data_IF_171174308359
#
_entry.id   IF_171174308359
#
_cell.length_a   1.000
_cell.length_b   1.000
_cell.length_c   1.000
_cell.angle_alpha   90.00
_cell.angle_beta   90.00
_cell.angle_gamma   90.00
#
_symmetry.space_group_name_H-M   'P 1'
#
loop_
_entity.id
_entity.type
_entity.pdbx_description
1 polymer ?
#
# COMPACT_ATOMS: atom_id res chain seq x y z
N UNK A 1 -22.28 -0.89 -2.92
CA UNK A 1 -21.63 -0.72 -1.45
C UNK A 1 -20.46 0.01 -1.47
N UNK A 2 -20.32 1.05 -0.91
CA UNK A 2 -19.02 1.24 -1.01
C UNK A 2 -18.79 1.03 1.07
N UNK A 3 -17.80 0.24 0.55
CA UNK A 3 -17.07 -0.06 1.76
C UNK A 3 -16.20 0.89 2.36
N UNK A 4 -16.31 1.51 3.82
CA UNK A 4 -15.71 2.43 4.24
C UNK A 4 -14.57 2.02 4.55
N UNK A 5 -13.12 2.73 4.45
CA UNK A 5 -12.11 2.28 4.81
C UNK A 5 -11.72 1.65 6.07
N UNK A 6 -12.56 2.27 7.21
CA UNK A 6 -12.45 1.84 8.59
C UNK A 6 -12.84 0.25 8.63
N UNK A 7 -13.69 -0.53 7.49
CA UNK A 7 -13.96 -2.00 7.62
C UNK A 7 -13.35 -2.58 6.04
N UNK A 8 -12.20 -1.95 6.46
CA UNK A 8 -11.24 -3.09 5.07
C UNK A 8 -10.50 -3.83 6.26
N UNK A 9 -10.40 -5.36 6.51
CA UNK A 9 -9.76 -5.97 6.90
C UNK A 9 -8.05 -5.98 6.48
N UNK A 10 -7.62 -5.62 7.39
CA UNK A 10 -6.18 -5.38 6.44
C UNK A 10 -5.34 -6.57 6.52
N UNK A 11 -5.87 -7.74 6.49
CA UNK A 11 -5.27 -9.12 5.83
C UNK A 11 -5.29 -9.52 4.42
N UNK A 12 -6.99 -8.68 3.88
CA UNK A 12 -7.38 -8.87 3.10
C UNK A 12 -6.57 -8.21 1.87
N UNK A 13 -6.57 -8.89 0.69
CA UNK A 13 -6.00 -9.05 -0.72
C UNK A 13 -6.45 -7.42 -1.17
N UNK A 14 -5.75 -6.17 -1.36
CA UNK A 14 -6.49 -5.27 -2.08
C UNK A 14 -6.68 -5.40 -3.25
N UNK A 15 -6.09 -6.54 -3.92
CA UNK A 15 -6.46 -6.94 -5.54
C UNK A 15 -7.76 -7.33 -5.24
N UNK A 16 -8.35 -7.74 -4.68
CA UNK A 16 -9.93 -8.40 -4.70
C UNK A 16 -10.57 -7.18 -4.07
N UNK A 17 -10.23 -5.84 -3.39
CA UNK A 17 -11.09 -4.70 -3.85
C UNK A 17 -10.71 -3.88 -4.73
N UNK A 18 -10.03 -4.13 -5.89
CA UNK A 18 -9.91 -3.82 -7.04
C UNK A 18 -8.68 -2.93 -7.20
N UNK A 19 -7.90 -2.93 -6.45
CA UNK A 19 -6.32 -2.80 -6.65
C UNK A 19 -5.73 -3.37 -7.56
N UNK A 20 -5.43 -2.69 -8.82
CA UNK A 20 -4.85 -3.05 -10.37
C UNK A 20 -3.79 -2.57 -10.23
N UNK A 21 -2.59 -2.72 -11.08
CA UNK A 21 -1.47 -1.96 -11.27
C UNK A 21 -1.48 -0.76 -11.72
N UNK A 22 -2.04 -0.10 -12.35
CA UNK A 22 -2.47 1.32 -12.27
C UNK A 22 -2.36 2.39 -10.95
N UNK A 23 -3.60 1.49 -10.18
CA UNK A 23 -3.76 2.04 -9.03
C UNK A 23 -2.87 1.76 -7.51
N UNK A 24 -1.93 0.78 -7.82
CA UNK A 24 -1.00 0.46 -7.08
C UNK A 24 0.56 1.41 -7.15
N UNK A 25 0.37 1.48 -8.71
CA UNK A 25 1.67 2.38 -8.93
C UNK A 25 1.07 4.04 -8.40
N UNK A 26 -0.51 4.48 -8.22
CA UNK A 26 -0.47 5.69 -8.28
C UNK A 26 -0.41 5.95 -6.29
N UNK A 27 -1.08 4.96 -6.06
CA UNK A 27 -0.89 4.69 -4.54
C UNK A 27 0.31 4.79 -4.18
N UNK A 28 1.25 4.23 -4.84
CA UNK A 28 2.83 4.17 -3.80
C UNK A 28 3.10 5.75 -4.29
N UNK A 29 2.63 6.86 -5.52
CA UNK A 29 3.59 7.96 -5.78
C UNK A 29 2.29 9.10 -4.40
N UNK A 30 1.60 8.56 -4.19
CA UNK A 30 0.55 9.06 -3.10
C UNK A 30 1.41 9.14 -1.59
N UNK A 31 1.85 8.03 -1.37
CA UNK A 31 2.45 7.59 -0.33
C UNK A 31 3.70 8.22 -0.08
N UNK A 32 4.61 8.26 -1.13
CA UNK A 32 5.72 8.73 -1.61
C UNK A 32 5.49 10.25 -0.74
N UNK A 33 4.41 10.96 -2.01
CA UNK A 33 4.31 12.31 -1.46
C UNK A 33 3.65 12.70 -0.24
N UNK A 34 2.74 12.06 0.68
CA UNK A 34 2.07 11.99 1.99
C UNK A 34 3.50 11.99 3.27
N UNK A 35 4.42 10.76 2.50
CA UNK A 35 5.19 10.31 3.93
C UNK A 35 6.77 11.29 3.48
N UNK A 36 6.78 11.78 2.43
CA UNK A 36 7.93 12.45 1.65
C UNK A 36 9.19 11.46 1.98
N UNK A 37 8.97 10.36 1.47
CA UNK A 37 9.78 8.53 1.08
C UNK A 37 9.79 9.01 -0.20
N UNK A 38 10.81 7.40 -0.27
CA UNK A 38 11.02 6.91 -1.15
C UNK A 38 10.99 5.87 -1.49
N UNK A 39 10.30 4.98 -2.26
CA UNK A 39 10.46 3.13 -2.45
C UNK A 39 11.26 2.98 -3.35
N UNK A 40 12.16 1.72 -2.36
CA UNK A 40 13.32 1.62 -3.40
C UNK A 40 13.22 0.70 -4.40
N UNK A 41 13.46 -0.13 -5.19
CA UNK A 41 13.22 -0.65 -6.19
C UNK A 41 13.16 -2.14 -5.44
N UNK A 42 13.60 -2.71 -4.45
CA UNK A 42 13.43 -4.22 -3.82
C UNK A 42 11.92 -3.89 -3.02
N UNK A 43 11.41 -2.99 -2.62
CA UNK A 43 9.84 -2.64 -2.15
C UNK A 43 8.58 -2.80 -3.12
N UNK A 44 9.10 -2.49 -4.34
CA UNK A 44 8.43 -2.29 -5.31
C UNK A 44 7.91 -3.64 -6.21
N UNK A 45 7.17 -4.38 -5.05
CA UNK A 45 6.88 -5.59 -5.74
C UNK A 45 5.12 -6.26 -5.20
N UNK A 46 4.63 -6.87 -6.08
CA UNK A 46 3.04 -7.10 -5.39
C UNK A 46 2.75 -7.87 -4.28
N UNK A 47 3.70 -8.23 -3.36
CA UNK A 47 3.87 -8.90 -2.34
C UNK A 47 3.62 -7.55 -1.17
N UNK A 48 4.26 -6.56 -1.31
CA UNK A 48 4.49 -5.63 -0.90
C UNK A 48 2.99 -4.55 -0.91
N UNK A 49 2.47 -4.54 -1.82
CA UNK A 49 1.12 -4.06 -1.90
C UNK A 49 -0.12 -4.98 -2.27
N UNK A 50 -0.31 -6.11 -1.62
CA UNK A 50 -1.02 -7.22 -1.21
C UNK A 50 -2.06 -7.05 -0.32
N UNK A 51 -2.06 -6.75 0.59
CA UNK A 51 -2.73 -6.34 1.71
C UNK A 51 -2.15 -5.03 2.68
N UNK A 52 -3.15 -4.08 3.04
CA UNK A 52 -2.63 -2.92 4.08
C UNK A 52 -1.49 -3.18 5.35
N UNK A 53 -1.96 -4.49 5.58
CA UNK A 53 -0.61 -4.64 6.42
C UNK A 53 0.70 -4.45 5.89
N UNK A 54 0.55 -5.53 4.98
CA UNK A 54 2.31 -5.16 4.13
C UNK A 54 2.69 -4.15 3.70
N UNK A 55 1.43 -3.06 3.24
CA UNK A 55 2.32 -1.69 2.80
C UNK A 55 2.70 -0.82 4.56
N UNK A 56 1.81 -1.36 5.60
CA UNK A 56 1.80 0.06 6.93
C UNK A 56 3.16 -0.95 7.37
N UNK A 57 3.67 -2.08 7.09
CA UNK A 57 5.29 -2.43 7.20
C UNK A 57 6.12 -2.28 6.47
N UNK A 58 6.12 -1.68 5.22
CA UNK A 58 7.03 -1.21 4.19
C UNK A 58 6.77 0.67 4.69
N UNK A 59 6.25 1.17 5.16
CA UNK A 59 6.29 2.47 5.53
C UNK A 59 7.17 2.97 6.79
N UNK A 60 6.36 1.84 7.60
CA UNK A 60 7.22 2.02 8.89
C UNK A 60 8.76 1.56 9.17
N UNK A 61 8.56 0.68 7.76
CA UNK A 61 10.70 0.25 7.77
C UNK A 61 11.04 1.64 7.08
N UNK A 62 10.40 2.14 6.12
CA UNK A 62 11.06 3.40 5.83
C UNK A 62 11.12 4.79 6.72
N UNK A 63 10.29 4.65 7.34
CA UNK A 63 10.05 5.98 7.95
C UNK A 63 10.36 5.50 9.47
N UNK A 64 11.35 4.30 9.91
CA UNK A 64 12.52 3.91 11.36
C UNK A 64 11.60 3.83 12.27
N UNK A 65 10.61 3.27 11.98
CA UNK A 65 9.05 3.33 13.07
C UNK A 65 9.67 2.35 14.43
#
# INVERSE_FOLDING_TARGET
MVTSVDQIDNDKELTTLGLDSMAATNLMLDLEDEFEVTFPDELLTPDVFKTTNTLNSAIEELLDL
#
